data_IF_655440590615
#
_entry.id   IF_655440590615
#
_cell.length_a   1.000
_cell.length_b   1.000
_cell.length_c   1.000
_cell.angle_alpha   90.00
_cell.angle_beta   90.00
_cell.angle_gamma   90.00
#
_symmetry.space_group_name_H-M   'P 1'
#
loop_
_entity.id
_entity.type
_entity.pdbx_description
1 polymer ?
#
# COMPACT_ATOMS: atom_id res chain seq x y z
N UNK A 1 -11.66 -3.10 19.82
CA UNK A 1 -10.67 -2.58 19.13
C UNK A 1 -11.02 -2.44 17.62
N UNK A 2 -11.43 -1.09 17.34
CA UNK A 2 -11.89 -0.95 16.06
C UNK A 2 -10.86 0.03 14.94
N UNK A 3 -9.87 0.35 15.28
CA UNK A 3 -8.55 1.33 14.65
C UNK A 3 -7.85 0.66 14.17
N UNK A 4 -7.89 -1.13 14.42
CA UNK A 4 -6.40 -1.87 13.58
C UNK A 4 -6.80 -2.05 12.43
N UNK A 5 -7.51 -2.12 11.22
CA UNK A 5 -8.21 -1.78 10.18
C UNK A 5 -7.86 -1.20 9.12
N UNK A 6 -7.77 0.29 9.43
CA UNK A 6 -8.37 1.11 8.67
C UNK A 6 -6.91 1.47 7.82
N UNK A 7 -5.53 1.35 7.86
CA UNK A 7 -4.52 1.48 7.31
C UNK A 7 -4.74 -0.15 6.47
N UNK A 8 -4.99 -1.19 6.64
CA UNK A 8 -5.49 -2.37 5.32
C UNK A 8 -6.56 -1.96 4.68
N UNK A 9 -7.89 -1.48 5.19
CA UNK A 9 -8.58 -1.21 4.33
C UNK A 9 -7.95 -0.05 2.99
N UNK A 10 -7.37 0.83 3.48
CA UNK A 10 -7.08 2.10 2.66
C UNK A 10 -5.93 1.27 1.67
N UNK A 11 -5.26 0.41 1.94
CA UNK A 11 -4.09 -0.04 1.28
C UNK A 11 -5.06 -1.12 0.27
N UNK A 12 -5.89 -1.77 0.97
CA UNK A 12 -7.08 -2.78 0.15
C UNK A 12 -7.81 -1.84 -0.88
N UNK A 13 -8.11 -1.05 -0.90
CA UNK A 13 -8.80 0.03 -1.33
C UNK A 13 -7.80 0.85 -2.90
N UNK A 14 -6.69 1.20 -2.22
CA UNK A 14 -5.85 1.53 -3.24
C UNK A 14 -5.24 0.56 -4.43
N UNK A 15 -5.06 -0.83 -3.53
CA UNK A 15 -4.65 -2.06 -4.61
C UNK A 15 -5.72 -1.76 -5.65
N UNK A 16 -7.04 -2.24 -5.16
CA UNK A 16 -8.52 -2.71 -5.94
C UNK A 16 -8.44 -1.57 -6.92
N UNK A 17 -8.10 0.04 -6.54
CA UNK A 17 -8.02 0.83 -7.56
C UNK A 17 -7.26 0.82 -8.80
N UNK A 18 -5.75 0.12 -8.63
CA UNK A 18 -4.54 -0.27 -9.12
C UNK A 18 -5.24 -0.93 -10.02
N UNK A 19 -5.61 -2.12 -9.72
CA UNK A 19 -6.35 -3.47 -10.32
C UNK A 19 -7.01 -3.04 -11.66
N UNK A 20 -8.08 -2.50 -11.36
CA UNK A 20 -9.23 -1.53 -12.23
C UNK A 20 -8.40 -0.47 -12.98
N UNK A 21 -7.76 -0.14 -12.85
CA UNK A 21 -6.94 1.14 -13.64
C UNK A 21 -7.41 2.33 -13.33
N UNK A 22 -7.77 2.88 -12.22
CA UNK A 22 -8.23 3.95 -11.70
C UNK A 22 -6.99 4.58 -11.47
N UNK A 23 -7.53 6.09 -11.10
CA UNK A 23 -6.39 6.68 -10.54
C UNK A 23 -6.22 6.71 -9.29
N UNK A 24 -5.09 7.02 -8.69
CA UNK A 24 -4.61 6.24 -6.62
C UNK A 24 -3.57 7.43 -6.92
N UNK A 25 -3.28 7.06 -5.57
CA UNK A 25 -2.21 8.06 -5.16
C UNK A 25 -0.78 7.37 -4.44
N UNK A 26 0.13 6.87 -5.84
CA UNK A 26 1.06 5.92 -5.17
C UNK A 26 2.09 6.10 -4.48
N UNK A 27 1.94 7.94 -4.31
CA UNK A 27 2.91 7.96 -2.82
C UNK A 27 2.22 7.97 -1.39
N UNK A 28 0.62 8.10 -1.62
CA UNK A 28 -0.27 7.85 -0.35
C UNK A 28 0.48 6.11 0.00
N UNK A 29 -0.44 5.36 -1.17
CA UNK A 29 0.12 3.87 -1.39
C UNK A 29 1.00 3.18 -0.84
N UNK A 30 2.63 3.76 -0.77
CA UNK A 30 4.20 3.96 -0.51
C UNK A 30 4.08 3.88 0.80
N UNK A 31 3.34 5.05 1.58
CA UNK A 31 3.37 5.81 2.80
C UNK A 31 2.71 4.50 3.85
N UNK A 32 1.62 4.03 3.48
CA UNK A 32 0.61 2.85 3.94
C UNK A 32 1.41 2.06 4.13
N UNK A 33 2.03 1.64 3.04
CA UNK A 33 2.79 0.01 3.02
C UNK A 33 3.46 0.22 4.12
N UNK A 34 4.59 1.25 3.90
CA UNK A 34 5.81 1.23 4.62
C UNK A 34 4.95 1.57 6.39
N UNK A 35 4.00 2.29 6.80
CA UNK A 35 3.70 1.91 8.14
C UNK A 35 2.88 0.90 8.47
N UNK A 36 2.61 -0.16 7.49
CA UNK A 36 1.94 -1.57 7.58
C UNK A 36 2.75 -1.86 8.31
N UNK A 37 3.85 -1.91 7.10
CA UNK A 37 4.95 -3.22 7.18
C UNK A 37 5.83 -3.01 8.20
N UNK A 38 5.90 -1.70 9.24
CA UNK A 38 6.49 -1.22 10.04
C UNK A 38 6.11 -2.28 11.75
N UNK A 39 4.04 -1.72 11.39
CA UNK A 39 3.51 -2.02 12.48
C UNK A 39 3.31 -3.48 12.45
N UNK A 40 3.52 -4.49 11.14
CA UNK A 40 2.80 -5.53 11.26
C UNK A 40 3.98 -6.83 10.53
N UNK A 41 5.26 -7.19 10.98
CA UNK A 41 6.12 -7.81 10.71
C UNK A 41 5.94 -9.40 10.03
N UNK A 42 4.59 -10.01 10.61
CA UNK A 42 4.68 -10.78 9.56
C UNK A 42 4.25 -10.75 8.16
N UNK A 43 3.98 -9.65 7.86
CA UNK A 43 3.42 -8.87 6.02
C UNK A 43 4.74 -7.64 5.82
N UNK A 44 5.76 -7.85 6.41
CA UNK A 44 6.85 -6.50 6.04
C UNK A 44 7.65 -6.44 5.13
N UNK A 45 7.74 -7.95 4.70
CA UNK A 45 8.24 -8.31 3.40
C UNK A 45 7.62 -8.24 2.28
N UNK A 46 6.26 -8.11 2.32
CA UNK A 46 5.33 -8.03 1.27
C UNK A 46 4.98 -6.56 1.07
N UNK A 47 5.07 -5.79 1.89
CA UNK A 47 4.51 -4.31 2.26
C UNK A 47 5.83 -3.52 1.56
N UNK A 48 6.91 -4.06 1.86
CA UNK A 48 8.37 -2.95 1.44
C UNK A 48 8.23 -3.39 -0.11
N UNK A 49 7.79 -4.65 -1.00
CA UNK A 49 7.75 -4.96 -1.75
C UNK A 49 6.84 -4.05 -2.72
N UNK A 50 5.24 -3.80 -1.90
CA UNK A 50 4.67 -2.89 -2.39
C UNK A 50 4.89 -1.37 -2.54
N UNK A 51 5.47 -1.17 -1.53
CA UNK A 51 6.13 0.34 -1.18
C UNK A 51 7.72 0.70 -2.45
N UNK A 52 8.46 -0.42 -2.86
CA UNK A 52 9.37 -0.17 -4.19
C UNK A 52 8.25 -0.07 -5.08
N UNK A 53 7.48 -0.79 -5.53
CA UNK A 53 6.48 -0.85 -6.75
C UNK A 53 5.90 0.26 -6.78
N UNK A 54 5.37 1.00 -5.71
CA UNK A 54 5.15 2.67 -5.61
C UNK A 54 5.85 3.62 -6.03
N UNK A 55 6.97 3.07 -5.74
CA UNK A 55 8.39 4.31 -6.29
C UNK A 55 8.46 4.47 -7.63
N UNK A 56 8.81 2.86 -7.77
CA UNK A 56 8.76 2.82 -9.52
C UNK A 56 7.82 3.43 -10.42
N UNK A 57 8.08 4.71 -10.76
CA UNK A 57 7.37 5.39 -11.76
C UNK A 57 7.28 4.25 -12.83
N UNK A 58 6.16 4.05 -13.37
CA UNK A 58 6.03 3.63 -14.91
C UNK A 58 6.56 4.14 -15.82
N UNK A 59 6.68 3.23 -16.71
CA UNK A 59 7.31 3.85 -17.78
C UNK A 59 6.73 4.36 -18.57
N UNK A 60 6.45 5.42 -19.33
CA UNK A 60 6.11 5.89 -19.90
C UNK A 60 5.58 5.71 -21.12
#
# INVERSE_FOLDING_TARGET
MKYRCEEFNQLRDILEAEINGHHFDRDHARRLAVSVGSRYPSCSKTMSRIAERMEAVPPL
#
